data_IF_606991292040
#
_entry.id   IF_606991292040
#
_cell.length_a   1.000
_cell.length_b   1.000
_cell.length_c   1.000
_cell.angle_alpha   90.00
_cell.angle_beta   90.00
_cell.angle_gamma   90.00
#
_symmetry.space_group_name_H-M   'P 1'
#
loop_
_entity.id
_entity.type
_entity.pdbx_description
1 polymer ?
#
# COMPACT_ATOMS: atom_id res chain seq x y z
N UNK A 1 0.49 0.80 28.15
CA UNK A 1 1.94 1.01 28.04
C UNK A 1 1.96 0.66 26.31
N UNK A 2 3.15 1.64 25.46
CA UNK A 2 3.39 1.17 23.91
C UNK A 2 4.42 0.28 24.43
N UNK A 3 4.45 -0.91 23.33
CA UNK A 3 4.75 -2.22 23.22
C UNK A 3 6.17 -1.77 22.63
N UNK A 4 7.25 -2.17 22.63
CA UNK A 4 8.20 -2.18 22.25
C UNK A 4 8.65 -3.30 20.85
N UNK A 5 9.49 -3.33 20.06
CA UNK A 5 9.86 -3.98 18.99
C UNK A 5 9.99 -5.71 19.45
N UNK A 6 9.19 -6.45 19.01
CA UNK A 6 9.06 -8.26 19.30
C UNK A 6 10.38 -8.77 18.76
N UNK A 7 10.87 -8.48 17.47
CA UNK A 7 12.39 -8.64 16.69
C UNK A 7 13.17 -7.54 16.73
N UNK A 8 14.05 -8.24 17.60
CA UNK A 8 15.19 -7.20 18.13
C UNK A 8 16.51 -7.19 17.12
N UNK A 9 17.36 -6.18 16.77
CA UNK A 9 18.57 -6.70 16.40
C UNK A 9 19.65 -7.94 16.41
N UNK A 10 19.31 -8.20 17.71
CA UNK A 10 19.89 -9.53 17.61
C UNK A 10 19.30 -10.67 17.13
N UNK A 11 18.49 -10.72 16.84
CA UNK A 11 17.18 -12.40 16.68
C UNK A 11 17.75 -11.94 14.91
N UNK A 12 17.96 -11.26 14.31
CA UNK A 12 18.54 -11.02 12.90
C UNK A 12 20.04 -10.65 12.50
N UNK A 13 20.96 -10.43 13.38
CA UNK A 13 22.39 -10.47 13.41
C UNK A 13 22.97 -10.54 11.88
N UNK A 14 23.09 -11.84 11.56
CA UNK A 14 23.40 -12.53 10.98
C UNK A 14 22.73 -12.13 9.30
N UNK A 15 21.77 -11.59 9.43
CA UNK A 15 20.27 -10.99 7.88
C UNK A 15 21.20 -10.50 7.29
N UNK A 16 22.05 -10.30 6.31
CA UNK A 16 22.77 -9.64 5.22
C UNK A 16 21.81 -8.31 4.92
N UNK A 17 20.38 -8.97 4.36
CA UNK A 17 19.26 -7.86 4.08
C UNK A 17 19.01 -6.95 4.64
N UNK A 18 18.89 -6.81 5.74
CA UNK A 18 18.34 -6.54 7.23
C UNK A 18 20.03 -5.52 7.43
N UNK A 19 20.88 -5.76 7.35
CA UNK A 19 22.07 -5.23 7.22
C UNK A 19 22.15 -4.16 6.74
N UNK A 20 21.96 -4.67 4.87
CA UNK A 20 21.90 -3.28 3.53
C UNK A 20 20.97 -2.37 3.69
N UNK A 21 19.60 -2.68 4.61
CA UNK A 21 18.71 -1.89 4.69
C UNK A 21 19.10 -0.69 6.12
N UNK A 22 19.28 -1.24 7.45
CA UNK A 22 20.00 -0.34 8.20
C UNK A 22 21.20 0.57 7.90
N UNK A 23 22.25 0.31 6.49
CA UNK A 23 23.16 1.07 6.82
C UNK A 23 22.37 2.27 5.46
N UNK A 24 21.55 1.76 4.80
CA UNK A 24 20.71 2.58 3.79
C UNK A 24 19.85 3.49 4.36
N UNK A 25 19.61 3.55 5.34
CA UNK A 25 18.45 4.24 6.57
C UNK A 25 19.71 4.43 7.93
N UNK A 26 20.73 4.49 7.78
CA UNK A 26 21.79 4.85 8.64
C UNK A 26 21.45 4.32 10.09
N UNK A 27 20.43 3.50 10.12
CA UNK A 27 20.39 3.20 11.57
C UNK A 27 21.76 1.90 12.16
N UNK A 28 23.06 1.55 10.93
CA UNK A 28 23.89 1.15 11.52
C UNK A 28 24.94 1.80 12.40
N UNK A 29 24.73 3.12 12.06
CA UNK A 29 25.71 4.13 12.67
C UNK A 29 25.26 5.04 13.64
N UNK A 30 23.33 5.36 13.51
CA UNK A 30 23.07 6.24 14.93
C UNK A 30 21.80 5.13 15.15
N UNK A 31 22.25 4.75 16.12
CA UNK A 31 20.86 3.30 17.04
C UNK A 31 20.27 4.61 17.71
N UNK A 32 18.75 4.05 17.40
CA UNK A 32 17.68 4.53 18.19
C UNK A 32 17.99 3.89 19.70
N UNK A 33 17.63 5.11 20.83
CA UNK A 33 17.34 4.42 22.36
C UNK A 33 16.07 3.72 22.31
N UNK A 34 15.98 2.73 23.38
CA UNK A 34 14.25 2.40 24.04
C UNK A 34 13.42 3.51 24.28
N UNK A 35 14.13 4.60 24.35
CA UNK A 35 13.16 5.55 25.08
C UNK A 35 12.68 6.32 23.36
N UNK A 36 13.79 6.79 22.48
CA UNK A 36 13.64 7.16 21.30
C UNK A 36 12.27 6.35 20.87
N UNK A 37 12.79 4.64 20.68
CA UNK A 37 11.80 3.87 19.55
C UNK A 37 10.61 4.10 20.36
N UNK A 38 10.23 4.05 21.35
CA UNK A 38 9.13 4.37 22.45
C UNK A 38 8.41 5.03 22.02
N UNK A 39 9.26 6.68 22.15
CA UNK A 39 8.33 7.87 21.27
C UNK A 39 8.04 7.58 20.00
N UNK A 40 8.54 7.26 19.23
CA UNK A 40 8.46 7.35 17.92
C UNK A 40 6.98 6.40 17.53
N UNK A 41 7.25 5.03 17.91
CA UNK A 41 5.64 4.14 18.31
C UNK A 41 4.72 4.68 18.65
N UNK A 42 4.65 5.55 19.99
CA UNK A 42 3.74 6.38 20.60
C UNK A 42 2.93 7.29 19.58
N UNK A 43 4.26 8.49 18.89
CA UNK A 43 3.61 9.20 18.22
C UNK A 43 2.82 8.63 16.55
N UNK A 44 3.70 7.36 16.36
CA UNK A 44 3.04 6.81 15.44
C UNK A 44 1.52 6.47 15.92
N UNK A 45 1.28 5.66 16.89
CA UNK A 45 -0.30 5.30 17.51
C UNK A 45 -1.05 6.34 17.52
N UNK A 46 -0.75 7.67 18.10
CA UNK A 46 -1.17 8.84 18.00
C UNK A 46 -1.77 9.23 16.98
N UNK A 47 -0.86 9.21 15.77
CA UNK A 47 -1.44 9.59 14.53
C UNK A 47 -2.42 8.52 14.06
N UNK A 48 -2.19 7.26 14.63
CA UNK A 48 -3.14 6.07 13.93
C UNK A 48 -4.59 6.87 14.59
N UNK A 49 -4.81 6.92 15.98
CA UNK A 49 -5.96 7.61 16.35
C UNK A 49 -6.97 8.60 15.91
N UNK A 50 -5.56 9.74 15.55
CA UNK A 50 -6.23 11.23 14.81
C UNK A 50 -6.79 10.26 13.04
N UNK A 51 -6.18 9.95 12.54
CA UNK A 51 -7.23 9.07 11.27
C UNK A 51 -7.83 8.66 11.75
N UNK A 52 -8.03 7.81 12.22
CA UNK A 52 -9.45 6.58 12.85
C UNK A 52 -10.50 7.64 13.25
N UNK A 53 -9.96 9.04 13.54
CA UNK A 53 -11.06 10.35 13.92
C UNK A 53 -11.11 10.80 12.53
N UNK A 54 -10.43 11.19 11.59
CA UNK A 54 -10.82 11.54 10.49
C UNK A 54 -11.75 10.40 9.54
N UNK A 55 -11.52 9.14 9.94
CA UNK A 55 -12.78 8.33 9.08
C UNK A 55 -13.87 8.55 9.93
N UNK A 56 -14.11 8.49 10.97
CA UNK A 56 -15.23 9.12 12.25
C UNK A 56 -16.16 10.22 11.23
N UNK A 57 -15.38 11.33 11.22
CA UNK A 57 -15.88 12.29 10.59
C UNK A 57 -16.50 12.37 8.96
N UNK A 58 -15.83 11.67 8.40
CA UNK A 58 -16.22 11.25 7.36
C UNK A 58 -17.61 9.94 6.93
N UNK A 59 -17.43 9.18 8.03
CA UNK A 59 -18.85 8.17 8.40
C UNK A 59 -20.10 9.42 8.85
N UNK A 60 -19.46 10.07 9.54
CA UNK A 60 -21.01 10.77 10.13
C UNK A 60 -21.54 11.89 8.87
N UNK A 61 -20.46 12.59 8.67
CA UNK A 61 -20.87 13.25 7.10
C UNK A 61 -21.59 12.37 6.16
N UNK A 62 -21.24 10.80 5.26
CA UNK A 62 -22.10 10.39 4.42
C UNK A 62 -23.11 9.96 5.38
N UNK A 63 -23.65 9.96 6.43
CA UNK A 63 -25.07 9.50 6.96
C UNK A 63 -25.46 10.99 7.43
N UNK A 64 -25.28 12.30 7.58
CA UNK A 64 -25.75 13.36 7.79
C UNK A 64 -26.31 13.81 6.38
N UNK A 65 -25.44 13.45 5.34
CA UNK A 65 -25.61 13.40 3.30
C UNK A 65 -27.06 12.09 3.07
N UNK A 66 -27.77 11.21 4.09
CA UNK A 66 -28.34 10.15 3.80
C UNK A 66 -27.52 9.06 2.59
N UNK A 67 -25.99 9.28 2.52
CA UNK A 67 -25.61 8.62 1.24
C UNK A 67 -24.76 7.42 2.04
N UNK A 68 -24.52 7.31 3.69
CA UNK A 68 -23.89 6.02 3.83
C UNK A 68 -24.49 4.75 2.94
N UNK A 69 -26.01 4.22 3.81
CA UNK A 69 -26.36 3.12 3.06
C UNK A 69 -25.97 2.94 1.63
N UNK A 70 -26.04 4.12 0.36
CA UNK A 70 -25.64 3.45 -0.85
C UNK A 70 -23.79 3.71 -0.98
N UNK A 71 -23.28 3.86 0.31
CA UNK A 71 -21.42 3.80 -0.16
C UNK A 71 -20.72 2.52 0.31
N UNK A 72 -19.99 2.05 -0.38
CA UNK A 72 -18.61 1.01 -0.34
C UNK A 72 -17.52 2.41 0.85
N UNK A 73 -17.20 1.59 1.38
CA UNK A 73 -16.14 2.49 2.51
C UNK A 73 -14.56 1.57 2.05
N UNK A 74 -13.76 1.77 1.48
CA UNK A 74 -12.55 1.16 1.72
C UNK A 74 -11.67 1.80 2.65
N UNK A 75 -10.78 1.37 3.38
CA UNK A 75 -9.65 1.89 4.08
C UNK A 75 -8.51 0.77 3.86
N UNK A 76 -7.51 1.45 3.02
CA UNK A 76 -6.07 0.74 3.18
C UNK A 76 -5.34 2.07 3.23
N UNK A 77 -3.41 1.22 3.25
CA UNK A 77 -2.31 1.62 3.19
C UNK A 77 -1.92 2.09 1.66
N UNK A 78 -0.42 2.66 1.11
CA UNK A 78 0.31 2.25 -0.04
C UNK A 78 1.54 1.55 0.70
N UNK A 79 1.75 1.02 1.75
CA UNK A 79 2.69 0.65 2.27
C UNK A 79 3.13 0.71 3.99
N UNK A 80 3.23 -0.36 4.54
CA UNK A 80 3.79 -0.58 5.98
C UNK A 80 4.71 0.39 6.67
N UNK A 81 4.94 0.31 7.90
CA UNK A 81 5.97 0.71 8.60
C UNK A 81 7.00 -0.23 9.65
N UNK A 82 8.03 -0.72 9.66
CA UNK A 82 9.13 -1.53 10.12
C UNK A 82 9.11 -0.62 11.86
N UNK A 83 8.60 1.06 12.16
CA UNK A 83 8.32 0.37 13.10
C UNK A 83 9.46 0.09 14.64
N UNK A 84 10.70 0.13 14.34
CA UNK A 84 12.00 -0.05 15.14
C UNK A 84 11.86 -1.97 15.23
N UNK A 85 11.05 -2.63 14.31
CA UNK A 85 11.19 -4.34 14.50
C UNK A 85 12.26 -4.82 13.59
N UNK A 86 13.69 -5.67 13.89
CA UNK A 86 14.50 -5.84 13.28
C UNK A 86 15.95 -5.17 13.52
N UNK A 87 15.40 -3.79 14.28
CA UNK A 87 15.94 -2.60 14.31
C UNK A 87 16.24 -1.40 12.89
N UNK A 88 14.96 -2.03 12.10
CA UNK A 88 14.99 -1.22 11.07
C UNK A 88 13.53 -0.24 11.32
N UNK A 89 13.50 0.83 10.11
CA UNK A 89 12.19 2.02 10.26
C UNK A 89 12.16 2.19 9.19
N UNK A 90 10.72 2.49 8.92
CA UNK A 90 10.12 2.90 7.58
C UNK A 90 9.90 1.43 6.19
N UNK A 91 9.76 1.92 5.47
CA UNK A 91 9.81 0.71 4.50
C UNK A 91 10.56 0.05 3.43
N UNK A 92 10.80 0.53 2.59
CA UNK A 92 11.43 -0.46 1.43
C UNK A 92 12.18 -1.78 1.80
N UNK A 93 11.54 -2.52 2.34
CA UNK A 93 11.41 -4.50 2.04
C UNK A 93 10.22 -4.92 2.22
N UNK A 94 10.81 -6.44 2.19
CA UNK A 94 9.25 -7.07 2.20
C UNK A 94 8.76 -7.66 3.07
N UNK A 95 9.26 -7.61 4.19
CA UNK A 95 9.26 -8.15 6.04
C UNK A 95 7.61 -7.65 5.83
N UNK A 96 7.21 -8.49 7.11
CA UNK A 96 5.28 -7.95 6.97
C UNK A 96 5.10 -7.03 7.63
N UNK A 97 5.76 -6.03 8.39
CA UNK A 97 5.85 -4.90 8.86
C UNK A 97 5.66 -3.87 8.12
N UNK A 98 6.98 -3.82 6.83
CA UNK A 98 7.00 -2.71 5.50
C UNK A 98 5.84 -3.38 4.69
N UNK A 99 5.54 -4.51 4.27
CA UNK A 99 4.85 -4.69 3.17
C UNK A 99 3.14 -5.46 3.72
N UNK A 100 2.92 -5.65 4.76
CA UNK A 100 1.70 -6.13 4.54
C UNK A 100 0.90 -4.23 5.19
N UNK A 101 -0.24 -4.03 4.60
CA UNK A 101 -1.26 -3.12 4.36
C UNK A 101 -2.51 -3.44 5.33
N UNK A 102 -3.14 -2.76 6.25
CA UNK A 102 -4.90 -2.92 6.24
C UNK A 102 -5.61 -2.75 4.57
N UNK A 103 -6.58 -3.73 4.31
CA UNK A 103 -7.69 -3.66 3.64
C UNK A 103 -8.96 -3.78 4.26
N UNK A 104 -10.15 -2.88 4.47
CA UNK A 104 -10.93 -3.19 5.25
C UNK A 104 -12.21 -2.78 4.34
N UNK A 105 -12.75 -3.16 3.74
CA UNK A 105 -14.25 -3.05 2.68
C UNK A 105 -15.77 -3.24 3.47
N UNK A 106 -16.37 -1.88 3.62
CA UNK A 106 -17.47 -2.05 4.50
C UNK A 106 -19.00 -1.16 3.66
N UNK A 107 -19.91 -1.51 3.70
CA UNK A 107 -21.29 -1.21 2.67
C UNK A 107 -22.03 -2.05 2.00
N UNK A 108 -22.92 -1.93 1.35
CA UNK A 108 -24.17 -2.17 0.78
C UNK A 108 -23.53 -3.51 -0.19
N UNK A 109 -23.79 -4.94 0.43
CA UNK A 109 -23.22 -6.04 -0.59
C UNK A 109 -21.84 -6.84 -0.13
N UNK A 110 -21.18 -5.85 1.09
CA UNK A 110 -19.92 -6.27 1.49
C UNK A 110 -20.40 -7.29 2.53
N UNK A 111 -19.87 -8.34 2.79
CA UNK A 111 -20.10 -9.44 4.06
C UNK A 111 -19.24 -8.85 5.23
N UNK A 112 -19.91 -9.43 6.15
CA UNK A 112 -19.27 -9.59 7.53
C UNK A 112 -18.53 -10.79 7.88
N UNK A 113 -16.81 -10.08 8.03
CA UNK A 113 -16.10 -11.25 7.95
C UNK A 113 -14.81 -10.73 8.20
N UNK A 114 -13.76 -12.05 7.96
CA UNK A 114 -12.52 -11.54 7.55
C UNK A 114 -11.90 -12.81 6.30
N UNK A 115 -11.16 -12.11 5.60
CA UNK A 115 -10.89 -13.09 4.68
C UNK A 115 -9.17 -13.19 4.76
N UNK A 116 -8.69 -14.23 4.93
CA UNK A 116 -7.33 -15.22 4.80
C UNK A 116 -6.05 -14.90 4.04
N UNK A 117 -6.72 -14.95 2.29
CA UNK A 117 -6.11 -15.14 1.11
C UNK A 117 -5.04 -13.77 1.25
N UNK A 118 -3.99 -14.19 0.92
CA UNK A 118 -2.77 -12.79 0.19
C UNK A 118 -3.63 -12.70 -0.99
N UNK A 119 -3.77 -10.83 -1.05
CA UNK A 119 -4.43 -9.93 -2.03
C UNK A 119 -3.26 -8.63 -2.40
N UNK A 120 -3.39 -7.84 -3.43
CA UNK A 120 -2.09 -7.05 -3.84
C UNK A 120 -2.85 -5.45 -3.94
N UNK A 121 -2.22 -4.46 -3.12
CA UNK A 121 -2.98 -3.23 -3.70
C UNK A 121 -3.26 -3.10 -5.35
N UNK A 122 -2.47 -3.68 -6.50
CA UNK A 122 -3.36 -3.57 -7.73
C UNK A 122 -4.67 -4.34 -8.06
N UNK A 123 -5.10 -4.90 -6.86
CA UNK A 123 -6.42 -5.70 -7.24
C UNK A 123 -7.67 -4.60 -6.75
N UNK A 124 -6.89 -3.70 -6.47
CA UNK A 124 -7.86 -2.31 -5.68
C UNK A 124 -9.17 -2.08 -7.15
N UNK A 125 -7.88 -1.38 -8.32
CA UNK A 125 -8.51 -1.39 -9.44
C UNK A 125 -9.49 -2.21 -10.48
N UNK A 126 -9.54 -3.28 -10.30
CA UNK A 126 -10.68 -4.58 -11.10
C UNK A 126 -12.06 -4.64 -9.97
N UNK A 127 -11.20 -4.34 -8.49
CA UNK A 127 -12.31 -4.51 -7.57
C UNK A 127 -13.27 -3.53 -7.42
N UNK A 128 -12.91 -2.22 -7.91
CA UNK A 128 -13.47 -0.57 -7.74
C UNK A 128 -14.05 -0.90 -9.33
N UNK A 129 -13.89 -1.81 -10.12
CA UNK A 129 -14.85 -1.62 -11.57
C UNK A 129 -15.81 -2.56 -11.55
N UNK A 130 -15.70 -3.95 -10.70
CA UNK A 130 -16.40 -4.79 -10.36
C UNK A 130 -17.59 -4.14 -9.33
N UNK A 131 -17.00 -3.64 -8.62
CA UNK A 131 -18.29 -2.78 -7.21
C UNK A 131 -19.28 -2.12 -7.92
N UNK A 132 -18.32 -0.89 -9.09
CA UNK A 132 -18.90 0.09 -9.97
C UNK A 132 -20.21 -0.87 -10.69
N UNK A 133 -19.82 -1.70 -11.45
CA UNK A 133 -21.10 -2.48 -11.93
C UNK A 133 -21.93 -3.69 -11.32
N UNK A 134 -22.07 -3.63 -9.98
CA UNK A 134 -22.80 -3.91 -9.49
C UNK A 134 -24.38 -3.63 -9.52
N UNK A 135 -24.40 -2.60 -9.83
CA UNK A 135 -25.66 -1.55 -10.56
C UNK A 135 -26.09 -2.10 -11.61
N UNK A 136 -25.75 -3.38 -12.65
CA UNK A 136 -25.94 -3.67 -13.53
C UNK A 136 -25.33 -2.34 -14.60
N UNK A 137 -24.25 -2.15 -14.49
CA UNK A 137 -23.22 -1.51 -14.96
C UNK A 137 -22.39 -2.18 -16.28
N UNK A 138 -22.26 -1.78 -17.52
CA UNK A 138 -21.52 -2.92 -18.28
C UNK A 138 -19.85 -1.93 -18.10
N UNK A 139 -18.83 -2.76 -17.69
CA UNK A 139 -17.53 -2.38 -17.40
C UNK A 139 -17.13 -2.01 -18.60
N UNK A 140 -16.43 -0.85 -17.71
CA UNK A 140 -15.25 -0.30 -18.83
C UNK A 140 -14.18 -1.33 -19.54
N UNK A 141 -13.93 -1.22 -20.48
CA UNK A 141 -12.14 -1.80 -21.13
C UNK A 141 -11.33 -1.01 -20.62
N UNK A 142 -10.40 -1.59 -20.57
CA UNK A 142 -9.14 -1.17 -19.47
C UNK A 142 -8.72 -0.87 -20.74
N UNK A 143 -7.47 0.37 -20.63
CA UNK A 143 -6.78 1.19 -21.53
C UNK A 143 -5.53 0.21 -21.41
N UNK A 144 -5.01 -0.21 -20.53
CA UNK A 144 -3.59 -1.32 -20.85
C UNK A 144 -4.23 -2.73 -19.86
N UNK A 145 -3.56 -3.60 -20.45
CA UNK A 145 -3.18 -5.22 -19.28
C UNK A 145 -3.38 -4.35 -18.25
N UNK A 146 -3.87 -4.89 -16.91
CA UNK A 146 -3.91 -4.97 -15.51
C UNK A 146 -3.41 -6.33 -15.32
N UNK A 147 -2.31 -6.34 -14.06
CA UNK A 147 -2.17 -7.73 -13.21
C UNK A 147 -2.69 -7.80 -12.20
N UNK A 148 -3.79 -6.96 -11.59
CA UNK A 148 -4.20 -7.40 -10.30
C UNK A 148 -5.97 -8.43 -11.09
N UNK A 149 -6.26 -8.75 -9.76
CA UNK A 149 -7.84 -9.43 -10.14
C UNK A 149 -9.23 -9.01 -9.22
N UNK A 150 -10.26 -8.85 -9.52
CA UNK A 150 -10.91 -8.65 -8.86
C UNK A 150 -10.91 -8.98 -7.17
N UNK A 151 -11.45 -8.51 -5.93
CA UNK A 151 -11.40 -8.99 -4.30
C UNK A 151 -13.16 -9.45 -4.37
N UNK A 152 -13.71 -8.68 -5.14
CA UNK A 152 -15.33 -8.30 -5.26
C UNK A 152 -15.88 -10.03 -4.43
N UNK A 153 -15.42 -10.90 -5.21
CA UNK A 153 -15.80 -12.38 -4.43
C UNK A 153 -15.40 -12.55 -3.36
N UNK A 154 -13.86 -12.16 -2.83
CA UNK A 154 -13.66 -12.02 -1.17
C UNK A 154 -14.48 -11.21 -0.26
N UNK A 155 -15.29 -10.37 -0.61
CA UNK A 155 -15.68 -8.72 -0.44
C UNK A 155 -17.09 -9.51 -0.09
N UNK A 156 -17.69 -10.14 -1.04
CA UNK A 156 -19.00 -10.89 -0.61
C UNK A 156 -18.99 -12.01 -0.23
N UNK A 157 -17.78 -12.62 0.42
CA UNK A 157 -18.17 -13.58 0.91
C UNK A 157 -17.88 -15.09 0.29
N UNK A 158 -17.37 -15.01 -1.54
CA UNK A 158 -17.37 -16.19 -2.23
C UNK A 158 -16.13 -16.88 -1.65
N UNK A 159 -15.95 -17.92 -2.43
CA UNK A 159 -14.78 -18.56 -1.89
C UNK A 159 -13.96 -17.96 -3.59
N UNK A 160 -12.54 -17.67 -3.33
CA UNK A 160 -11.62 -17.41 -4.34
C UNK A 160 -10.41 -17.97 -3.72
N UNK A 161 -9.98 -19.10 -5.04
CA UNK A 161 -8.64 -19.92 -4.96
C UNK A 161 -7.65 -19.42 -4.80
N UNK A 162 -7.39 -17.72 -5.55
CA UNK A 162 -6.36 -17.15 -5.11
C UNK A 162 -5.06 -16.52 -3.99
N UNK A 163 -4.46 -17.17 -3.43
CA UNK A 163 -3.93 -16.92 -2.09
C UNK A 163 -2.32 -16.59 -2.58
N UNK A 164 -2.42 -15.41 -3.15
CA UNK A 164 -0.91 -14.85 -3.97
C UNK A 164 -0.94 -13.56 -3.35
N UNK A 165 0.43 -12.51 -3.30
CA UNK A 165 0.59 -10.89 -3.55
C UNK A 165 2.12 -11.12 -4.39
N UNK A 166 2.39 -10.36 -4.98
CA UNK A 166 3.51 -10.37 -5.72
C UNK A 166 4.25 -9.02 -5.66
N UNK A 167 5.28 -8.49 -5.35
CA UNK A 167 6.10 -6.84 -5.11
C UNK A 167 7.48 -6.89 -5.57
N UNK A 168 7.59 -5.69 -5.71
CA UNK A 168 8.75 -5.31 -6.76
C UNK A 168 9.05 -4.21 -6.01
N UNK A 169 10.37 -3.74 -6.15
CA UNK A 169 10.83 -2.70 -5.38
C UNK A 169 12.56 -2.38 -6.15
N UNK A 170 12.66 -1.38 -6.57
CA UNK A 170 13.68 -1.05 -7.73
C UNK A 170 13.92 0.49 -6.91
N UNK A 171 14.10 1.00 -6.14
CA UNK A 171 14.39 2.40 -5.51
C UNK A 171 15.77 2.35 -4.82
N UNK A 172 15.72 3.26 -3.60
CA UNK A 172 16.53 3.15 -2.50
C UNK A 172 16.72 2.34 -1.99
N UNK A 173 18.44 2.07 -2.16
CA UNK A 173 18.82 1.17 -0.82
C UNK A 173 19.06 -0.59 -1.38
N UNK A 174 18.53 -0.55 -2.74
CA UNK A 174 18.98 -1.34 -3.39
C UNK A 174 19.77 -1.27 -4.84
N UNK A 175 20.88 -2.28 -5.26
CA UNK A 175 21.30 -1.82 -6.87
C UNK A 175 20.96 -2.68 -7.38
N UNK A 176 20.03 -3.54 -6.88
CA UNK A 176 19.09 -4.38 -8.19
C UNK A 176 17.36 -4.33 -7.47
N UNK A 177 16.61 -5.26 -8.58
CA UNK A 177 15.26 -5.04 -8.10
C UNK A 177 15.37 -6.08 -7.32
N UNK A 178 14.47 -6.08 -5.36
CA UNK A 178 13.93 -6.90 -4.84
C UNK A 178 12.37 -7.22 -5.59
N UNK A 179 12.24 -8.79 -5.34
CA UNK A 179 10.94 -9.00 -5.88
C UNK A 179 10.27 -9.86 -4.68
N UNK A 180 9.09 -10.23 -4.62
CA UNK A 180 8.41 -10.70 -3.39
C UNK A 180 7.36 -11.64 -3.90
N UNK A 181 7.34 -13.26 -3.67
CA UNK A 181 6.12 -13.85 -4.07
C UNK A 181 6.07 -14.02 -2.63
N UNK A 182 4.48 -13.96 -2.50
CA UNK A 182 3.82 -14.84 -0.66
C UNK A 182 2.46 -15.19 -1.70
N UNK A 183 2.61 -16.62 -1.37
CA UNK A 183 2.02 -17.43 -1.59
C UNK A 183 1.24 -18.63 -0.94
N UNK A 184 0.34 -19.07 -0.79
CA UNK A 184 -0.03 -19.79 0.79
C UNK A 184 0.49 -19.85 2.46
N UNK A 185 1.49 -20.25 2.75
CA UNK A 185 1.87 -19.51 4.25
C UNK A 185 3.30 -18.79 3.69
N UNK A 186 3.56 -19.28 2.73
CA UNK A 186 4.94 -19.02 2.55
C UNK A 186 5.34 -17.67 1.63
N UNK A 187 6.40 -17.06 1.96
CA UNK A 187 6.69 -15.73 1.35
C UNK A 187 8.42 -15.83 0.94
N UNK A 188 8.63 -15.76 -0.22
CA UNK A 188 10.23 -15.78 -0.82
C UNK A 188 10.32 -14.20 -0.89
N UNK A 189 11.58 -14.02 -1.27
CA UNK A 189 12.46 -12.37 -1.27
C UNK A 189 13.67 -13.19 -2.15
N UNK A 190 13.73 -11.93 -3.13
CA UNK A 190 14.91 -12.84 -4.09
C UNK A 190 15.46 -10.72 -4.23
N UNK A 191 16.78 -10.90 -4.71
CA UNK A 191 17.33 -10.14 -4.71
C UNK A 191 18.34 -10.74 -5.23
N UNK A 192 19.29 -9.98 -6.53
CA UNK A 192 20.40 -10.66 -7.18
C UNK A 192 21.87 -10.20 -5.94
N UNK A 193 21.70 -9.61 -5.23
CA UNK A 193 22.92 -8.96 -4.57
C UNK A 193 22.94 -9.72 -3.19
N UNK A 194 21.98 -10.63 -2.90
CA UNK A 194 21.93 -10.90 -1.52
C UNK A 194 21.37 -12.72 -1.87
N UNK A 195 21.48 -12.91 -0.50
CA UNK A 195 21.13 -14.59 -0.19
C UNK A 195 19.46 -14.38 -0.55
N UNK A 196 18.89 -15.50 -0.66
CA UNK A 196 17.09 -15.63 -1.13
C UNK A 196 16.86 -15.76 0.71
N UNK A 197 15.41 -15.36 0.57
CA UNK A 197 14.90 -15.21 1.79
C UNK A 197 13.40 -16.07 1.62
N UNK A 198 13.49 -17.02 2.23
CA UNK A 198 12.29 -18.29 2.15
C UNK A 198 11.71 -17.94 3.97
N UNK A 199 10.31 -18.19 3.94
CA UNK A 199 9.82 -17.67 5.31
C UNK A 199 8.35 -18.29 5.05
N UNK A 200 8.15 -19.58 6.42
CA UNK A 200 6.88 -19.97 6.52
C UNK A 200 6.20 -18.93 7.83
N UNK A 201 5.30 -18.17 6.89
CA UNK A 201 4.29 -17.29 7.73
C UNK A 201 3.60 -18.10 8.42
N UNK A 202 2.90 -19.21 8.56
CA UNK A 202 1.83 -20.03 9.33
C UNK A 202 3.18 -20.51 10.87
N UNK A 203 3.96 -20.92 10.37
CA UNK A 203 5.07 -21.18 11.41
C UNK A 203 5.94 -20.37 12.71
N UNK A 204 6.41 -19.01 11.55
CA UNK A 204 7.39 -18.18 11.95
C UNK A 204 6.41 -16.70 10.94
N UNK A 205 5.49 -16.41 12.20
CA UNK A 205 4.89 -14.53 11.71
C UNK A 205 6.04 -13.44 11.55
N UNK A 206 6.84 -13.73 12.23
CA UNK A 206 8.24 -12.66 12.53
C UNK A 206 9.36 -12.94 11.54
N UNK A 207 9.04 -13.81 11.14
CA UNK A 207 10.43 -14.10 9.77
C UNK A 207 11.45 -14.16 10.56
N UNK A 208 12.07 -14.77 11.52
CA UNK A 208 13.06 -14.98 12.56
C UNK A 208 14.15 -16.23 11.64
N UNK A 209 13.47 -17.02 11.05
CA UNK A 209 14.02 -18.08 10.88
C UNK A 209 13.93 -18.38 8.85
N UNK A 210 15.21 -17.84 8.13
CA UNK A 210 15.09 -18.02 6.59
C UNK A 210 15.42 -19.77 6.52
N UNK A 211 14.58 -20.28 5.83
CA UNK A 211 14.68 -21.30 5.25
C UNK A 211 15.04 -21.99 3.93
N UNK A 212 15.50 -20.69 3.10
CA UNK A 212 16.04 -20.70 2.17
C UNK A 212 16.77 -21.87 1.51
N UNK A 213 18.02 -22.43 2.81
CA UNK A 213 18.99 -23.11 2.67
C UNK A 213 18.77 -24.35 3.06
N UNK A 214 17.06 -24.76 3.66
CA UNK A 214 16.78 -25.69 4.43
C UNK A 214 16.65 -26.54 3.30
N UNK A 215 16.58 -28.07 3.81
CA UNK A 215 17.22 -29.40 2.80
C UNK A 215 15.49 -29.61 2.90
N UNK A 216 15.00 -29.53 3.80
CA UNK A 216 13.33 -29.85 3.99
C UNK A 216 12.70 -29.14 2.95
N UNK A 217 12.51 -27.49 2.41
CA UNK A 217 12.00 -27.08 1.52
C UNK A 217 12.55 -26.41 0.38
N UNK A 218 13.73 -27.54 -0.03
CA UNK A 218 14.52 -27.00 -1.10
C UNK A 218 14.06 -27.39 -2.42
N UNK A 219 12.60 -28.15 -2.50
CA UNK A 219 11.86 -28.24 -3.70
C UNK A 219 10.97 -26.38 -3.58
N UNK A 220 10.38 -25.90 -2.55
CA UNK A 220 9.62 -24.82 -2.55
C UNK A 220 10.66 -24.30 -3.10
N UNK A 221 11.57 -23.60 -2.33
CA UNK A 221 12.70 -22.36 -2.76
C UNK A 221 12.72 -22.64 -4.12
N UNK A 222 13.37 -23.95 -4.66
CA UNK A 222 13.73 -23.65 -6.01
C UNK A 222 12.64 -23.64 -6.49
N UNK A 223 11.62 -24.01 -6.31
CA UNK A 223 9.87 -23.69 -7.26
C UNK A 223 10.01 -21.74 -7.24
N UNK A 224 10.08 -21.67 -6.41
CA UNK A 224 9.79 -19.96 -5.96
C UNK A 224 11.07 -19.63 -7.02
N UNK A 225 12.71 -19.65 -7.24
CA UNK A 225 13.62 -19.24 -7.56
C UNK A 225 13.47 -19.42 -9.29
N UNK A 226 13.34 -20.73 -9.58
CA UNK A 226 12.48 -20.76 -11.25
C UNK A 226 11.69 -19.82 -11.63
N UNK A 227 10.24 -19.89 -10.73
CA UNK A 227 9.48 -18.49 -11.09
C UNK A 227 10.49 -17.30 -11.28
N UNK A 228 10.67 -16.80 -10.53
CA UNK A 228 11.75 -15.67 -10.61
C UNK A 228 12.51 -15.50 -11.68
N UNK A 229 13.33 -16.49 -11.85
CA UNK A 229 14.33 -16.36 -13.09
C UNK A 229 13.23 -16.20 -14.47
N UNK A 230 12.14 -17.18 -14.38
CA UNK A 230 10.79 -17.00 -15.50
C UNK A 230 10.49 -15.40 -15.90
N UNK A 231 9.87 -14.90 -14.68
CA UNK A 231 9.12 -13.96 -14.95
C UNK A 231 10.21 -12.60 -14.88
N UNK A 232 11.25 -12.75 -14.51
CA UNK A 232 12.20 -11.07 -13.84
C UNK A 232 13.42 -11.54 -14.64
N UNK A 233 13.63 -11.13 -15.47
CA UNK A 233 15.02 -10.11 -16.19
C UNK A 233 15.78 -9.48 -15.13
N UNK A 234 16.23 -9.85 -13.97
CA UNK A 234 16.89 -8.83 -13.04
C UNK A 234 17.78 -7.91 -13.63
N UNK A 235 19.04 -8.26 -14.80
CA UNK A 235 19.59 -7.47 -15.44
C UNK A 235 19.31 -6.69 -16.43
N UNK A 236 18.22 -6.92 -16.98
CA UNK A 236 17.74 -5.98 -17.48
C UNK A 236 16.78 -4.68 -17.16
N UNK A 237 15.87 -5.08 -15.89
CA UNK A 237 14.96 -4.20 -15.26
C UNK A 237 16.52 -3.59 -14.27
N UNK A 238 17.30 -3.65 -13.88
CA UNK A 238 18.65 -3.04 -13.41
C UNK A 238 19.03 -2.10 -14.90
N UNK A 239 19.45 -2.45 -15.89
CA UNK A 239 19.94 -1.84 -17.12
C UNK A 239 18.75 -0.99 -16.86
N UNK A 240 17.35 -0.88 -17.50
CA UNK A 240 16.17 0.13 -17.21
C UNK A 240 15.81 0.81 -16.53
N UNK A 241 16.09 0.63 -14.95
CA UNK A 241 16.68 1.30 -13.49
C UNK A 241 17.48 2.71 -14.24
N UNK A 242 18.96 2.34 -14.51
CA UNK A 242 19.93 3.47 -14.30
C UNK A 242 19.37 4.28 -15.85
N UNK A 243 18.83 3.14 -16.57
CA UNK A 243 18.62 4.05 -18.38
C UNK A 243 17.71 5.43 -17.58
N UNK A 244 16.74 5.01 -17.07
CA UNK A 244 15.61 6.15 -16.20
C UNK A 244 15.85 7.47 -15.36
N UNK A 245 17.07 6.62 -14.61
CA UNK A 245 17.82 7.35 -13.54
C UNK A 245 18.92 8.52 -14.48
N UNK A 246 19.35 8.17 -15.41
CA UNK A 246 20.21 9.09 -16.26
C UNK A 246 19.08 9.60 -16.73
N UNK A 247 18.21 9.73 -17.35
CA UNK A 247 17.28 10.56 -17.92
C UNK A 247 16.58 11.25 -16.99
N UNK A 248 16.00 10.85 -15.97
CA UNK A 248 15.48 12.01 -15.46
C UNK A 248 16.56 12.59 -14.69
N UNK A 249 17.95 12.50 -14.08
CA UNK A 249 19.05 13.67 -14.32
C UNK A 249 18.98 14.49 -14.98
N UNK A 250 19.22 13.98 -16.34
CA UNK A 250 19.49 15.35 -17.50
C UNK A 250 18.67 16.16 -17.57
N UNK A 251 17.48 15.85 -17.53
CA UNK A 251 15.98 16.57 -17.81
C UNK A 251 15.47 17.46 -16.38
N UNK A 252 15.76 16.78 -15.15
CA UNK A 252 15.92 17.65 -14.21
C UNK A 252 16.64 19.22 -14.23
N UNK A 253 18.34 18.74 -14.22
CA UNK A 253 18.89 19.65 -14.07
C UNK A 253 18.65 20.59 -15.44
N UNK A 254 17.82 20.21 -16.44
CA UNK A 254 17.49 21.28 -17.38
C UNK A 254 16.52 21.77 -16.27
N UNK A 255 15.75 21.25 -16.17
CA UNK A 255 14.65 22.33 -15.54
C UNK A 255 14.80 22.92 -14.39
N UNK A 256 15.51 22.93 -13.69
CA UNK A 256 16.47 23.67 -12.45
C UNK A 256 16.90 24.69 -13.48
N UNK A 257 17.12 25.14 -14.62
CA UNK A 257 18.00 26.19 -14.61
C UNK A 257 16.90 27.38 -15.58
N UNK A 258 16.71 28.53 -14.94
CA UNK A 258 15.97 29.72 -14.94
C UNK A 258 14.54 29.51 -14.31
N UNK A 259 13.37 29.82 -14.73
CA UNK A 259 12.72 30.41 -14.52
C UNK A 259 12.14 28.56 -14.63
N UNK A 260 11.56 27.85 -12.84
CA UNK A 260 11.00 26.93 -12.63
C UNK A 260 9.68 27.23 -12.84
N UNK A 261 9.06 26.03 -13.65
CA UNK A 261 7.96 25.44 -13.85
C UNK A 261 7.05 24.56 -13.12
N UNK A 262 6.89 24.64 -12.26
CA UNK A 262 5.85 23.89 -11.21
C UNK A 262 4.90 23.04 -11.85
N UNK A 263 5.13 21.78 -11.59
CA UNK A 263 4.02 20.66 -11.79
C UNK A 263 3.31 20.00 -10.54
N UNK A 264 2.84 21.05 -9.72
CA UNK A 264 2.13 21.03 -8.55
C UNK A 264 0.75 20.91 -9.04
N UNK A 265 0.05 20.09 -8.41
CA UNK A 265 -1.31 20.28 -8.47
C UNK A 265 -1.93 21.62 -8.13
N UNK A 266 -2.48 22.51 -8.93
CA UNK A 266 -3.21 23.49 -8.79
C UNK A 266 -4.48 23.44 -8.22
N UNK A 267 -5.58 22.92 -7.30
CA UNK A 267 -6.97 22.68 -7.42
C UNK A 267 -7.65 23.82 -8.47
N UNK A 268 -8.47 24.14 -9.45
CA UNK A 268 -9.21 24.99 -10.17
C UNK A 268 -10.37 25.95 -9.35
N UNK A 269 -10.26 27.00 -8.68
CA UNK A 269 -11.29 27.68 -8.30
C UNK A 269 -11.35 28.73 -9.39
N UNK A 270 -12.88 28.98 -9.20
CA UNK A 270 -13.37 29.94 -9.83
C UNK A 270 -14.55 30.63 -8.75
N UNK A 271 -13.82 31.74 -8.34
CA UNK A 271 -14.85 32.07 -7.35
C UNK A 271 -15.88 32.80 -7.58
N UNK A 272 -15.40 33.22 -9.61
CA UNK A 272 -16.81 33.85 -9.95
C UNK A 272 -18.01 33.18 -10.10
N UNK A 273 -17.74 31.95 -9.77
CA UNK A 273 -18.94 30.76 -9.61
C UNK A 273 -19.52 30.52 -8.82
N UNK A 274 -18.84 30.99 -7.24
CA UNK A 274 -19.26 30.13 -6.03
C UNK A 274 -19.96 30.70 -5.35
N UNK A 275 -21.16 30.70 -4.61
CA UNK A 275 -22.45 30.83 -4.06
C UNK A 275 -22.82 32.14 -4.75
N UNK A 276 -23.55 33.14 -4.08
CA UNK A 276 -24.97 34.01 -4.61
C UNK A 276 -23.67 34.84 -5.40
N UNK A 277 -24.35 35.46 -6.92
CA UNK A 277 -23.77 36.46 -7.86
C UNK A 277 -24.63 37.06 -8.38
N UNK A 278 -24.52 38.20 -8.74
CA UNK A 278 -25.18 39.01 -8.97
C UNK A 278 -25.74 38.65 -10.65
N UNK A 279 -25.54 37.72 -11.15
CA UNK A 279 -25.89 37.32 -12.33
C UNK A 279 -26.50 35.70 -12.21
N UNK A 280 -27.07 35.85 -10.87
CA UNK A 280 -28.06 34.50 -10.19
C UNK A 280 -29.19 34.94 -9.73
N UNK A 281 -30.32 34.08 -9.98
CA UNK A 281 -31.24 34.24 -9.07
C UNK A 281 -31.29 33.77 -7.64
N UNK A 282 -31.03 34.89 -6.78
CA UNK A 282 -31.36 34.20 -5.33
C UNK A 282 -31.68 33.32 -4.32
N UNK A 283 -33.21 33.16 -5.47
CA UNK A 283 -34.37 32.23 -4.76
C UNK A 283 -34.12 31.00 -5.18
N UNK A 284 -33.40 30.54 -6.34
CA UNK A 284 -32.82 29.83 -7.02
C UNK A 284 -31.74 28.76 -5.84
N UNK A 285 -31.00 30.18 -6.07
CA UNK A 285 -29.06 29.15 -5.20
C UNK A 285 -29.61 29.04 -4.04
N UNK A 286 -30.71 29.45 -2.75
CA UNK A 286 -30.55 28.57 -1.38
C UNK A 286 -31.46 27.32 -2.29
N UNK A 287 -32.49 27.16 -3.01
CA UNK A 287 -32.69 26.19 -3.06
C UNK A 287 -32.21 25.04 -3.63
N UNK A 288 -31.07 25.12 -4.25
CA UNK A 288 -29.79 24.33 -4.90
C UNK A 288 -28.72 23.63 -4.29
N UNK A 289 -28.55 24.75 -3.28
CA UNK A 289 -27.29 24.58 -2.08
C UNK A 289 -28.01 24.17 -0.61
N UNK A 290 -29.04 23.33 -0.46
CA UNK A 290 -29.40 23.41 0.67
C UNK A 290 -30.03 21.82 0.65
N UNK A 291 -29.58 20.85 1.42
CA UNK A 291 -29.87 19.60 2.15
C UNK A 291 -30.42 19.29 3.17
N UNK A 292 -31.26 18.46 3.33
CA UNK A 292 -32.05 17.96 2.55
C UNK A 292 -33.00 19.08 2.12
N UNK A 293 -33.84 19.07 0.82
CA UNK A 293 -34.65 20.02 0.10
C UNK A 293 -35.62 20.51 1.06
N UNK A 294 -35.89 21.26 0.97
CA UNK A 294 -37.46 21.91 1.80
C UNK A 294 -38.47 20.94 1.51
N UNK A 295 -39.82 20.08 1.97
CA UNK A 295 -40.66 19.78 1.41
C UNK A 295 -41.24 20.92 0.73
N UNK A 296 -42.03 21.02 -0.34
CA UNK A 296 -42.60 21.61 -1.00
C UNK A 296 -44.41 21.30 -0.09
N UNK A 297 -44.63 22.41 0.28
CA UNK A 297 -46.29 22.75 1.26
C UNK A 297 -46.80 22.79 -0.14
N UNK A 298 -47.41 21.64 0.18
CA UNK A 298 -49.16 20.75 -1.02
C UNK A 298 -49.74 22.17 -0.67
#
# INVERSE_FOLDING_TARGET
>A
AIDMPTTTLADVADDPFSRRLRDGIEASRVVASEAETRRARHAYYANVSYFDSKIGEMVAALREAELLDNTIVIVTADHGDMLGERGLWYKMNFFEHSARVPLVMAGPGIAQGTAVNACSLVDLLPTMVDIAAMAGREKPEFGSPINGRSLLPLATGQHDPIDEAIGEYCAEMTGYPVIMIRRGSYKYIHCHSDPPLLFDLATDPNELVNRAADPALAEVAASFAAEVAQRWDSEQIRRDVIRSQKQRRAVHAAMEMGAITSWDYNPPRDASQEYVRNHMDWTVAAAKTRFPPLEKAE
#
